data_IF_381614534540
#
_entry.id   IF_381614534540
#
_cell.length_a   1.000
_cell.length_b   1.000
_cell.length_c   1.000
_cell.angle_alpha   90.00
_cell.angle_beta   90.00
_cell.angle_gamma   90.00
#
_symmetry.space_group_name_H-M   'P 1'
#
loop_
_entity.id
_entity.type
_entity.pdbx_description
1 polymer ?
#
# COMPACT_ATOMS: atom_id res chain seq x y z
N UNK A 1 -19.98 31.10 -3.86
CA UNK A 1 -18.92 30.60 -3.53
C UNK A 1 -19.19 29.86 -1.95
N UNK A 2 -18.83 28.74 -1.93
CA UNK A 2 -18.60 27.89 -0.76
C UNK A 2 -18.05 28.44 0.17
N UNK A 3 -17.89 28.66 1.50
CA UNK A 3 -16.59 29.05 2.09
C UNK A 3 -15.15 28.09 2.22
N UNK A 4 -14.90 26.65 0.98
CA UNK A 4 -14.73 25.84 1.03
C UNK A 4 -14.29 25.86 -0.60
N UNK A 5 -14.00 26.88 -1.42
CA UNK A 5 -13.59 26.37 -2.50
C UNK A 5 -12.46 27.86 -2.84
N UNK A 6 -10.99 27.28 -1.88
CA UNK A 6 -10.14 28.16 -2.10
C UNK A 6 -10.00 28.44 -3.60
N UNK A 7 -8.87 29.71 -3.93
CA UNK A 7 -8.75 29.82 -5.07
C UNK A 7 -7.68 28.92 -6.06
N UNK A 8 -6.98 27.88 -5.26
CA UNK A 8 -5.68 26.81 -5.36
C UNK A 8 -6.65 25.73 -6.16
N UNK A 9 -7.98 25.26 -4.87
CA UNK A 9 -8.88 24.29 -4.91
C UNK A 9 -9.74 24.64 -6.36
N UNK A 10 -10.29 25.75 -6.62
CA UNK A 10 -11.33 26.12 -7.84
C UNK A 10 -10.54 25.64 -9.25
N UNK A 11 -8.98 26.12 -9.10
CA UNK A 11 -7.68 26.18 -10.46
C UNK A 11 -7.89 24.71 -10.56
N UNK A 12 -7.57 23.88 -9.52
CA UNK A 12 -7.03 22.33 -9.83
C UNK A 12 -8.36 21.79 -10.22
N UNK A 13 -9.67 21.68 -9.44
CA UNK A 13 -10.48 21.28 -9.86
C UNK A 13 -11.56 21.34 -11.41
N UNK A 14 -11.20 22.69 -11.96
CA UNK A 14 -11.53 22.94 -13.65
C UNK A 14 -10.04 22.70 -14.34
N UNK A 15 -9.39 22.05 -14.02
CA UNK A 15 -7.95 21.29 -14.77
C UNK A 15 -9.01 19.57 -14.69
N UNK A 16 -9.09 19.43 -13.69
CA UNK A 16 -9.68 17.79 -13.24
C UNK A 16 -11.52 18.21 -13.99
N UNK A 17 -11.71 18.42 -14.44
CA UNK A 17 -13.00 18.60 -15.26
C UNK A 17 -14.63 18.91 -14.56
N UNK A 18 -13.98 19.41 -12.97
CA UNK A 18 -15.37 19.54 -12.30
C UNK A 18 -15.40 21.36 -11.48
N UNK A 19 -16.53 21.69 -10.99
CA UNK A 19 -16.49 22.60 -10.59
C UNK A 19 -16.54 22.32 -9.16
N UNK A 20 -15.99 23.10 -8.14
CA UNK A 20 -15.67 23.26 -6.47
C UNK A 20 -16.90 23.28 -6.18
N UNK A 21 -17.79 24.45 -6.86
CA UNK A 21 -18.89 25.15 -6.33
C UNK A 21 -20.26 24.29 -6.56
N UNK A 22 -20.24 23.24 -7.23
CA UNK A 22 -21.15 22.05 -6.97
C UNK A 22 -20.39 20.73 -6.64
N UNK A 23 -19.44 20.65 -6.34
CA UNK A 23 -18.33 19.60 -5.77
C UNK A 23 -19.43 19.30 -3.84
N UNK A 24 -20.40 18.78 -4.08
CA UNK A 24 -21.30 17.55 -3.42
C UNK A 24 -21.08 18.52 -1.66
N UNK A 25 -21.39 17.50 -0.67
CA UNK A 25 -21.61 17.50 0.62
C UNK A 25 -20.63 16.43 1.47
N UNK A 26 -21.38 16.24 2.62
CA UNK A 26 -19.95 15.48 3.73
C UNK A 26 -20.17 13.61 2.56
N UNK A 27 -21.23 13.35 1.99
CA UNK A 27 -21.55 12.25 1.28
C UNK A 27 -21.74 12.60 -0.28
N UNK A 28 -21.10 11.84 -1.55
CA UNK A 28 -22.04 11.92 -2.65
C UNK A 28 -21.89 10.60 -2.99
N UNK A 29 -23.16 10.36 -4.03
CA UNK A 29 -23.12 8.99 -4.74
C UNK A 29 -23.45 9.24 -6.53
N UNK A 30 -22.21 9.45 -7.10
CA UNK A 30 -22.35 9.62 -8.61
C UNK A 30 -22.60 8.08 -9.48
N UNK A 31 -22.74 8.00 -10.84
CA UNK A 31 -22.58 7.06 -11.22
C UNK A 31 -21.53 6.86 -11.73
N UNK A 32 -21.06 5.41 -12.34
CA UNK A 32 -19.53 5.44 -12.41
C UNK A 32 -19.75 5.30 -14.24
N UNK A 33 -20.95 5.21 -14.85
CA UNK A 33 -20.50 5.50 -15.65
C UNK A 33 -20.94 7.05 -16.81
N UNK A 34 -20.90 8.49 -15.59
CA UNK A 34 -20.84 9.41 -15.73
C UNK A 34 -19.45 10.29 -15.18
N UNK A 35 -18.51 9.33 -15.17
CA UNK A 35 -16.84 9.87 -14.84
C UNK A 35 -16.46 10.43 -16.16
N UNK A 36 -15.74 11.24 -15.63
CA UNK A 36 -14.65 12.14 -16.47
C UNK A 36 -13.95 11.29 -17.85
N UNK A 37 -13.63 9.90 -17.17
CA UNK A 37 -12.88 9.22 -18.14
C UNK A 37 -12.81 7.65 -17.22
N UNK A 38 -13.18 6.62 -18.78
CA UNK A 38 -13.14 5.22 -18.31
C UNK A 38 -12.37 4.63 -17.11
N UNK A 39 -11.29 5.33 -17.08
CA UNK A 39 -10.35 4.61 -16.16
C UNK A 39 -10.37 4.67 -14.87
N UNK A 40 -11.36 6.01 -13.97
CA UNK A 40 -11.32 6.53 -12.96
C UNK A 40 -12.72 5.21 -12.32
N UNK A 41 -13.60 4.79 -12.51
CA UNK A 41 -14.45 3.53 -12.39
C UNK A 41 -13.61 2.32 -12.31
N UNK A 42 -12.31 2.50 -13.13
CA UNK A 42 -11.83 0.75 -13.10
C UNK A 42 -11.05 0.61 -12.04
N UNK A 43 -10.13 2.23 -11.63
CA UNK A 43 -9.27 2.28 -10.53
C UNK A 43 -9.86 2.14 -8.93
N UNK A 44 -11.02 3.27 -9.15
CA UNK A 44 -11.78 3.03 -7.96
C UNK A 44 -12.19 1.20 -7.69
N UNK A 45 -12.81 0.49 -8.49
CA UNK A 45 -13.23 -0.77 -8.38
C UNK A 45 -12.07 -1.59 -8.09
N UNK A 46 -11.13 -1.51 -8.32
CA UNK A 46 -9.98 -2.46 -8.37
C UNK A 46 -9.42 -2.14 -7.04
N UNK A 47 -9.32 -1.09 -6.33
CA UNK A 47 -8.88 -0.46 -5.23
C UNK A 47 -10.07 -0.60 -3.50
N UNK A 48 -11.22 -0.71 -3.98
CA UNK A 48 -12.25 -0.73 -3.14
C UNK A 48 -12.23 -2.39 -2.85
N UNK A 49 -12.21 -3.07 -4.04
CA UNK A 49 -12.50 -4.63 -4.09
C UNK A 49 -11.21 -5.31 -3.36
N UNK A 50 -9.94 -4.27 -3.91
CA UNK A 50 -8.63 -4.64 -2.77
C UNK A 50 -8.84 -4.67 -1.57
N UNK A 51 -9.26 -3.75 -0.89
CA UNK A 51 -9.41 -3.18 0.56
C UNK A 51 -10.26 -4.09 1.26
N UNK A 52 -11.37 -4.69 0.01
CA UNK A 52 -12.29 -5.42 0.95
C UNK A 52 -11.70 -6.79 1.39
N UNK A 53 -11.22 -7.19 0.02
CA UNK A 53 -10.60 -8.62 0.18
C UNK A 53 -9.25 -8.99 1.39
N UNK A 54 -8.86 -7.61 1.39
CA UNK A 54 -7.61 -7.50 2.60
C UNK A 54 -8.27 -7.41 4.11
N UNK A 55 -9.55 -6.73 3.97
CA UNK A 55 -10.44 -6.56 5.54
C UNK A 55 -10.50 -8.10 5.93
N UNK A 56 -11.71 -8.85 4.48
CA UNK A 56 -11.54 -9.91 4.73
C UNK A 56 -10.96 -11.16 5.31
N UNK A 57 -9.43 -11.23 4.50
CA UNK A 57 -8.47 -11.66 4.83
C UNK A 57 -7.88 -11.73 6.38
N UNK A 58 -7.78 -10.20 7.06
CA UNK A 58 -7.76 -9.90 8.37
C UNK A 58 -8.35 -10.40 9.21
N UNK A 59 -9.96 -10.42 8.60
CA UNK A 59 -10.92 -11.03 9.99
C UNK A 59 -10.76 -12.72 9.69
N UNK A 60 -10.74 -13.28 8.71
CA UNK A 60 -10.58 -14.60 8.68
C UNK A 60 -8.80 -15.22 9.50
N UNK A 61 -8.29 -14.29 9.16
CA UNK A 61 -6.51 -14.83 9.50
C UNK A 61 -6.57 -14.96 11.37
N UNK A 62 -7.18 -13.61 11.77
CA UNK A 62 -7.33 -13.35 13.56
C UNK A 62 -8.40 -14.68 13.65
N UNK A 63 -9.77 -15.21 12.99
CA UNK A 63 -10.53 -15.66 13.63
C UNK A 63 -10.25 -17.32 13.18
N UNK A 64 -8.97 -17.98 12.17
CA UNK A 64 -8.50 -18.62 12.28
C UNK A 64 -7.24 -19.16 12.93
N UNK A 65 -6.37 -18.39 13.16
CA UNK A 65 -5.24 -18.53 13.51
C UNK A 65 -4.81 -17.80 15.13
N UNK A 66 -5.66 -17.10 15.24
CA UNK A 66 -5.60 -15.83 16.38
C UNK A 66 -4.84 -14.64 15.89
N UNK A 67 -4.18 -14.59 14.76
CA UNK A 67 -3.26 -13.29 14.23
C UNK A 67 -3.93 -12.29 13.93
N UNK A 68 -4.16 -11.30 14.64
CA UNK A 68 -4.79 -9.59 14.46
C UNK A 68 -3.66 -9.09 13.58
N UNK A 69 -2.41 -9.21 13.70
CA UNK A 69 -1.02 -8.31 12.34
C UNK A 69 -1.93 -7.82 12.08
N UNK A 70 -2.15 -8.31 10.67
CA UNK A 70 -2.72 -8.15 9.11
C UNK A 70 -4.11 -6.87 9.59
N UNK A 71 -4.68 -7.06 10.46
CA UNK A 71 -6.13 -6.35 11.18
C UNK A 71 -5.38 -5.08 11.36
N UNK A 72 -4.64 -5.03 12.40
CA UNK A 72 -3.61 -4.11 12.73
C UNK A 72 -3.56 -3.53 11.99
N UNK A 73 -2.60 -3.52 10.90
CA UNK A 73 -1.54 -3.29 10.05
C UNK A 73 -3.10 -2.20 8.99
N UNK A 74 -4.16 -3.08 8.53
CA UNK A 74 -5.25 -2.30 7.85
C UNK A 74 -5.98 -1.31 8.48
N UNK A 75 -6.29 -1.32 9.88
CA UNK A 75 -6.58 -0.23 10.41
C UNK A 75 -6.04 0.79 10.82
N UNK A 76 -4.99 0.42 11.44
CA UNK A 76 -3.94 1.41 11.49
C UNK A 76 -3.59 2.45 10.84
N UNK A 77 -3.70 2.07 9.27
CA UNK A 77 -3.66 2.87 7.95
C UNK A 77 -5.11 3.70 8.04
N UNK A 78 -6.15 3.31 8.29
CA UNK A 78 -7.39 5.01 8.84
C UNK A 78 -6.76 5.23 10.01
N UNK A 79 -6.10 5.30 11.24
CA UNK A 79 -6.09 6.16 12.29
C UNK A 79 -5.17 6.99 11.29
N UNK A 80 -3.65 6.78 10.65
CA UNK A 80 -2.89 7.69 10.06
C UNK A 80 -3.93 8.93 9.18
N UNK A 81 -4.63 8.10 8.14
CA UNK A 81 -5.70 8.74 7.32
C UNK A 81 -6.77 9.89 7.96
N UNK A 82 -7.19 9.61 9.11
CA UNK A 82 -7.75 10.21 9.42
C UNK A 82 -7.68 11.66 10.74
N UNK A 83 -6.20 11.58 10.91
CA UNK A 83 -4.88 11.81 11.59
C UNK A 83 -4.47 13.60 10.68
N UNK A 84 -4.02 12.57 9.10
CA UNK A 84 -3.50 13.54 8.13
C UNK A 84 -4.68 14.40 7.10
N UNK A 85 -5.60 13.07 6.92
CA UNK A 85 -5.85 13.89 5.60
C UNK A 85 -6.81 15.40 6.11
N UNK A 86 -7.32 15.28 6.72
CA UNK A 86 -8.43 16.45 7.10
C UNK A 86 -7.85 18.01 7.07
N UNK A 87 -6.21 17.94 7.89
CA UNK A 87 -5.43 19.00 7.69
C UNK A 87 -4.91 19.62 6.22
N UNK A 88 -4.31 17.78 5.23
CA UNK A 88 -4.30 18.23 3.66
C UNK A 88 -5.97 18.71 3.15
N UNK A 89 -6.75 18.69 3.17
CA UNK A 89 -8.15 19.03 2.73
C UNK A 89 -8.47 20.11 3.29
N UNK A 90 -8.12 20.34 4.16
CA UNK A 90 -8.99 21.60 4.95
C UNK A 90 -7.96 22.74 6.07
N UNK A 91 -6.73 23.20 5.40
CA UNK A 91 -6.15 23.37 5.76
C UNK A 91 -6.36 24.88 6.60
N UNK A 92 -7.57 25.82 6.06
CA UNK A 92 -7.90 27.01 5.96
C UNK A 92 -8.74 26.61 7.20
N UNK A 93 -9.73 25.56 7.50
CA UNK A 93 -10.29 25.59 8.68
C UNK A 93 -8.99 25.19 9.98
N UNK A 94 -8.24 24.66 9.49
CA UNK A 94 -6.94 23.88 10.82
C UNK A 94 -5.95 25.77 10.76
N UNK A 95 -6.19 26.56 10.25
CA UNK A 95 -5.74 28.05 10.45
C UNK A 95 -4.43 27.38 9.79
N UNK A 96 -3.83 26.55 8.92
CA UNK A 96 -2.41 25.83 8.72
C UNK A 96 -2.60 26.64 7.12
N UNK A 97 -3.52 27.25 6.57
CA UNK A 97 -2.96 27.40 4.81
C UNK A 97 -1.94 28.10 4.99
N UNK A 98 -0.95 29.51 5.26
CA UNK A 98 0.09 29.69 5.09
C UNK A 98 1.17 28.57 5.34
N UNK A 99 1.09 27.77 5.40
CA UNK A 99 1.94 26.58 5.63
C UNK A 99 1.87 25.00 4.99
N UNK A 100 0.38 25.29 4.75
CA UNK A 100 -0.50 23.95 3.75
C UNK A 100 -1.30 24.12 3.06
N UNK A 101 -0.97 24.86 1.80
CA UNK A 101 -1.86 25.29 1.06
C UNK A 101 -2.59 24.16 -0.01
N UNK A 102 -3.50 24.15 -0.16
CA UNK A 102 -3.83 22.96 -1.25
C UNK A 102 -2.70 21.85 -2.20
N UNK A 103 -2.49 20.82 -1.41
CA UNK A 103 -1.21 20.07 -1.96
C UNK A 103 -1.76 19.39 -3.05
N UNK A 104 -3.00 18.93 -3.36
CA UNK A 104 -3.80 18.16 -4.61
C UNK A 104 -5.14 18.12 -4.48
N UNK A 105 -5.61 17.58 -5.53
CA UNK A 105 -7.26 17.47 -5.47
C UNK A 105 -7.12 16.00 -6.56
N UNK A 106 -8.01 15.75 -5.92
CA UNK A 106 -8.63 14.28 -6.65
C UNK A 106 -10.04 14.70 -7.60
N UNK A 107 -9.79 13.46 -8.36
CA UNK A 107 -11.32 13.77 -9.69
C UNK A 107 -12.47 13.06 -9.11
N UNK A 108 -13.59 13.29 -9.30
CA UNK A 108 -14.56 12.93 -8.93
C UNK A 108 -15.04 11.32 -9.14
N UNK A 109 -14.53 10.19 -8.09
CA UNK A 109 -15.52 8.90 -8.36
C UNK A 109 -16.72 8.75 -7.70
N UNK A 110 -16.89 7.61 -7.74
CA UNK A 110 -18.58 7.19 -7.78
C UNK A 110 -18.90 7.73 -5.91
N UNK A 111 -17.89 7.40 -5.13
CA UNK A 111 -18.32 7.43 -3.79
C UNK A 111 -17.22 8.69 -3.58
N UNK A 112 -17.88 9.68 -3.04
CA UNK A 112 -16.87 10.82 -2.76
C UNK A 112 -17.43 11.40 -1.19
N UNK A 113 -16.48 11.88 -0.29
CA UNK A 113 -16.47 12.18 0.78
C UNK A 113 -16.04 13.88 0.79
N UNK A 114 -16.34 14.64 1.77
CA UNK A 114 -15.78 16.05 2.31
C UNK A 114 -15.88 16.73 1.09
N UNK A 115 -17.18 17.27 0.57
CA UNK A 115 -17.30 18.12 -0.68
C UNK A 115 -16.32 17.88 -1.86
N UNK A 116 -16.40 16.32 -2.16
CA UNK A 116 -15.80 15.95 -3.25
C UNK A 116 -13.95 16.22 -3.23
N UNK A 117 -13.41 16.15 -1.87
CA UNK A 117 -11.68 16.01 -1.60
C UNK A 117 -11.15 14.81 -1.37
N UNK A 118 -12.46 13.61 -0.72
CA UNK A 118 -12.01 12.39 -0.34
C UNK A 118 -12.51 11.17 -0.58
N UNK A 119 -12.03 11.85 -2.36
CA UNK A 119 -12.69 9.88 -2.54
C UNK A 119 -12.42 8.50 -1.90
N UNK A 120 -13.75 7.56 -1.77
CA UNK A 120 -13.69 6.27 -1.07
C UNK A 120 -12.32 5.50 -1.70
N UNK A 121 -11.58 5.70 -3.26
CA UNK A 121 -10.81 4.78 -3.53
C UNK A 121 -9.31 5.48 -2.69
N UNK A 122 -9.22 6.36 -2.10
CA UNK A 122 -8.20 6.94 -1.17
C UNK A 122 -8.22 6.19 0.03
N UNK A 123 -9.52 6.41 0.60
CA UNK A 123 -9.78 5.29 1.85
C UNK A 123 -9.00 4.21 2.02
N UNK A 124 -9.66 3.31 0.65
CA UNK A 124 -9.15 1.98 0.39
C UNK A 124 -8.07 1.75 -0.02
N UNK A 125 -6.95 2.59 -0.64
CA UNK A 125 -5.55 2.36 -1.41
C UNK A 125 -4.11 2.09 -0.80
N UNK A 126 -4.95 3.08 1.03
CA UNK A 126 -3.98 2.52 2.03
C UNK A 126 -4.00 1.45 2.78
N UNK A 127 -4.96 0.84 2.97
CA UNK A 127 -4.96 -0.35 3.87
C UNK A 127 -4.80 -1.86 2.61
N UNK A 128 -5.34 -1.77 1.30
CA UNK A 128 -4.86 -2.37 0.84
C UNK A 128 -3.50 -2.29 0.23
N UNK A 129 -2.82 -1.34 -0.13
CA UNK A 129 -1.27 -1.62 -0.58
C UNK A 129 -0.33 -1.62 0.32
N UNK A 130 -0.68 -1.54 1.78
CA UNK A 130 0.17 -1.46 3.18
C UNK A 130 0.03 -3.20 3.18
N UNK A 131 -1.24 -3.73 3.34
CA UNK A 131 -1.53 -5.25 3.41
C UNK A 131 -0.76 -6.15 2.37
N UNK A 132 -1.22 -5.81 1.43
CA UNK A 132 -0.11 -6.54 0.06
C UNK A 132 1.43 -6.46 0.21
N UNK A 133 1.48 -5.51 0.61
CA UNK A 133 3.53 -5.14 0.76
C UNK A 133 3.76 -5.75 2.23
N UNK A 134 3.02 -6.06 3.03
CA UNK A 134 3.45 -6.51 4.28
C UNK A 134 3.43 -8.10 3.85
N UNK A 135 2.18 -8.24 3.37
CA UNK A 135 2.04 -9.76 3.25
C UNK A 135 3.49 -10.51 2.16
N UNK A 136 3.50 -9.98 1.07
CA UNK A 136 4.71 -10.23 0.19
C UNK A 136 5.78 -10.90 1.23
N UNK A 137 6.01 -9.62 2.13
CA UNK A 137 7.49 -9.77 2.79
C UNK A 137 7.58 -10.75 4.13
N UNK A 138 6.26 -10.57 4.69
CA UNK A 138 5.88 -11.99 5.74
C UNK A 138 6.07 -13.41 4.95
N UNK A 139 5.32 -13.53 4.15
CA UNK A 139 5.17 -14.86 2.78
C UNK A 139 6.76 -14.82 2.84
N UNK A 140 7.26 -14.01 2.73
CA UNK A 140 8.28 -14.65 2.12
C UNK A 140 9.72 -14.73 3.58
N UNK A 141 9.11 -15.07 4.54
CA UNK A 141 9.54 -15.22 5.83
C UNK A 141 10.50 -13.66 6.65
N UNK A 142 10.54 -13.07 5.93
CA UNK A 142 11.57 -11.62 6.57
C UNK A 142 11.39 -10.95 8.02
N UNK A 143 10.30 -10.58 8.26
CA UNK A 143 9.69 -10.38 9.40
C UNK A 143 10.75 -12.16 10.60
N UNK A 144 10.58 -13.06 10.49
CA UNK A 144 10.93 -13.88 11.33
C UNK A 144 12.62 -13.81 10.98
N UNK A 145 12.87 -14.09 10.38
CA UNK A 145 14.04 -14.47 9.53
C UNK A 145 15.40 -12.88 10.19
N UNK A 146 14.76 -11.72 9.37
CA UNK A 146 15.78 -10.45 9.66
C UNK A 146 15.22 -9.36 10.73
N UNK A 147 14.20 -10.11 11.57
CA UNK A 147 13.75 -9.37 12.66
C UNK A 147 12.43 -8.04 12.07
N UNK A 148 11.92 -7.09 12.70
CA UNK A 148 10.55 -6.57 12.69
C UNK A 148 11.08 -4.73 11.83
N UNK A 149 12.65 -4.36 12.03
CA UNK A 149 13.04 -3.44 11.44
C UNK A 149 13.47 -3.68 9.74
N UNK A 150 14.20 -4.88 9.52
CA UNK A 150 14.84 -4.89 8.48
C UNK A 150 13.09 -5.62 7.62
N UNK A 151 12.41 -6.28 8.13
CA UNK A 151 11.21 -7.00 7.01
C UNK A 151 10.25 -5.32 7.25
N UNK A 152 10.41 -4.27 7.86
CA UNK A 152 9.93 -3.31 8.03
C UNK A 152 10.52 -2.55 6.40
N UNK A 153 11.67 -1.98 6.41
CA UNK A 153 12.05 -1.77 5.40
C UNK A 153 12.07 -2.35 3.67
N UNK A 154 11.76 -3.69 4.27
CA UNK A 154 11.48 -4.50 2.98
C UNK A 154 10.17 -4.20 2.80
N UNK A 155 9.42 -4.25 3.79
CA UNK A 155 7.99 -3.31 3.18
C UNK A 155 7.14 -2.37 2.97
N UNK A 156 8.42 -1.56 3.32
CA UNK A 156 8.25 0.29 2.67
C UNK A 156 8.64 -0.28 0.85
N UNK A 157 9.75 -1.02 0.73
CA UNK A 157 10.00 -0.90 -0.50
C UNK A 157 8.91 -1.79 -1.36
N UNK A 158 8.78 -2.86 -0.78
CA UNK A 158 7.39 -3.43 -1.78
C UNK A 158 6.34 -2.74 -2.10
N UNK A 159 5.97 -1.73 -0.72
CA UNK A 159 4.89 -0.88 -0.96
C UNK A 159 5.25 0.52 -2.21
N UNK A 160 6.27 0.61 -2.08
CA UNK A 160 6.53 2.10 -3.10
C UNK A 160 6.28 1.08 -4.38
N UNK A 161 7.23 0.14 -5.02
CA UNK A 161 7.61 -0.48 -6.66
C UNK A 161 5.65 -0.56 -6.59
N UNK A 162 4.77 -0.97 -5.84
CA UNK A 162 3.60 -1.15 -6.15
C UNK A 162 2.54 0.52 -5.92
N UNK A 163 3.06 1.26 -5.07
CA UNK A 163 2.36 2.13 -5.38
C UNK A 163 3.07 3.27 -6.51
N UNK A 164 4.17 3.47 -6.45
CA UNK A 164 4.76 4.01 -7.80
C UNK A 164 4.32 3.97 -9.59
N UNK A 165 3.82 2.34 -9.65
CA UNK A 165 2.97 2.18 -11.00
C UNK A 165 1.61 3.23 -10.69
N UNK A 166 1.28 3.58 -9.67
CA UNK A 166 0.28 4.20 -9.45
C UNK A 166 -0.08 5.49 -9.63
N UNK A 167 0.76 6.12 -8.74
CA UNK A 167 1.13 7.41 -8.45
C UNK A 167 1.33 8.23 -9.79
N UNK A 168 2.51 7.63 -10.97
CA UNK A 168 3.51 8.21 -11.83
C UNK A 168 2.33 8.09 -13.16
N UNK A 169 1.33 7.21 -12.58
CA UNK A 169 0.41 7.42 -13.98
C UNK A 169 -1.20 8.34 -13.71
N UNK A 170 -1.46 8.57 -12.38
CA UNK A 170 -2.45 9.30 -11.95
C UNK A 170 -2.61 10.36 -12.45
N UNK A 171 -1.96 11.37 -12.56
CA UNK A 171 -1.54 12.94 -13.70
C UNK A 171 -1.94 12.43 -14.29
N UNK A 172 -1.57 12.02 -15.80
CA UNK A 172 -1.90 11.66 -16.70
C UNK A 172 -3.26 11.55 -17.27
N UNK A 173 -3.74 10.52 -16.47
CA UNK A 173 -4.92 9.88 -16.49
C UNK A 173 -6.39 10.67 -15.38
N UNK A 174 -5.39 12.35 -15.22
CA UNK A 174 -6.74 12.95 -14.10
C UNK A 174 -7.48 11.95 -13.05
N UNK A 175 -6.51 10.97 -12.24
CA UNK A 175 -6.88 10.89 -11.36
C UNK A 175 -6.97 11.70 -10.26
N UNK A 176 -6.26 12.42 -9.88
CA UNK A 176 -5.75 13.55 -9.48
C UNK A 176 -4.74 14.60 -9.68
N UNK A 177 -4.26 16.11 -9.40
CA UNK A 177 -3.86 16.60 -9.77
C UNK A 177 -2.63 17.63 -8.39
N UNK A 178 -1.67 17.59 -8.84
CA UNK A 178 -0.55 17.82 -7.61
C UNK A 178 -0.20 19.73 -8.24
N UNK A 179 -0.32 20.56 -6.63
CA UNK A 179 -0.07 22.01 -6.60
C UNK A 179 1.04 22.42 -7.14
N UNK A 180 1.44 22.22 -7.90
CA UNK A 180 2.85 22.46 -8.92
C UNK A 180 3.48 23.66 -7.81
N UNK A 181 2.72 24.70 -7.26
CA UNK A 181 3.49 25.83 -6.83
C UNK A 181 3.65 25.32 -4.99
N UNK A 182 2.99 24.41 -4.73
CA UNK A 182 3.08 24.21 -3.03
C UNK A 182 4.70 23.56 -2.82
N UNK A 183 5.02 24.34 -1.96
CA UNK A 183 6.51 24.21 -1.62
C UNK A 183 6.88 22.71 -1.02
N UNK A 184 5.75 21.94 -0.47
CA UNK A 184 5.87 20.92 0.38
C UNK A 184 5.82 19.73 -0.99
N UNK A 185 5.03 19.85 -2.20
CA UNK A 185 5.36 19.11 -3.39
C UNK A 185 6.92 19.16 -4.47
N UNK A 186 7.64 20.18 -3.95
CA UNK A 186 8.83 20.19 -4.46
C UNK A 186 9.63 19.51 -3.47
N UNK A 187 11.33 18.93 -3.98
CA UNK A 187 11.26 19.03 -5.71
C UNK A 187 9.91 17.72 -6.34
N UNK A 188 9.94 18.22 -7.50
CA UNK A 188 9.06 17.31 -8.51
C UNK A 188 10.15 16.26 -9.34
N UNK A 189 9.56 14.61 -9.45
CA UNK A 189 9.91 13.75 -10.14
C UNK A 189 9.05 13.39 -11.73
N UNK A 190 9.56 14.01 -12.06
CA UNK A 190 8.19 13.86 -13.51
C UNK A 190 7.33 14.81 -13.15
N UNK A 191 6.60 14.25 -13.59
CA UNK A 191 4.62 15.16 -12.63
C UNK A 191 4.58 14.32 -11.96
N UNK A 192 5.57 13.81 -10.66
CA UNK A 192 5.17 13.61 -9.39
C UNK A 192 5.94 14.29 -7.87
N UNK A 193 5.51 14.66 -6.72
CA UNK A 193 6.37 15.16 -5.92
C UNK A 193 7.34 14.16 -5.12
N UNK A 194 8.50 14.57 -5.14
CA UNK A 194 9.79 13.72 -4.70
C UNK A 194 9.43 13.45 -3.23
N UNK A 195 8.84 14.03 -2.39
CA UNK A 195 8.48 13.85 -1.19
C UNK A 195 7.30 12.80 -1.04
N UNK A 196 6.17 12.48 -2.61
CA UNK A 196 5.59 11.66 -2.60
C UNK A 196 6.18 10.18 -2.53
N UNK A 197 7.46 9.87 -3.33
CA UNK A 197 7.90 8.83 -3.99
C UNK A 197 8.59 8.19 -2.81
N UNK A 198 9.13 9.30 -1.98
CA UNK A 198 10.12 9.22 -1.09
C UNK A 198 9.30 8.80 0.47
N UNK A 199 8.56 9.51 1.14
CA UNK A 199 7.80 9.50 2.39
C UNK A 199 6.07 8.93 2.25
N UNK A 200 5.49 9.06 1.07
CA UNK A 200 4.00 8.59 0.90
C UNK A 200 4.59 6.73 0.55
N UNK A 201 5.10 6.89 -0.01
CA UNK A 201 5.36 5.14 -1.03
C UNK A 201 6.65 4.32 -0.24
N UNK A 202 7.15 4.81 0.66
CA UNK A 202 8.59 3.94 1.39
C UNK A 202 8.67 4.10 2.91
N UNK A 203 9.06 5.16 2.86
CA UNK A 203 9.04 5.70 4.39
C UNK A 203 7.59 5.73 5.70
N UNK A 204 6.53 6.06 5.35
CA UNK A 204 5.27 5.72 5.98
C UNK A 204 4.85 4.36 6.05
N UNK A 205 4.99 3.46 5.28
CA UNK A 205 4.06 1.90 4.95
C UNK A 205 5.18 1.38 5.76
N UNK A 206 6.64 1.69 5.71
CA UNK A 206 7.68 1.04 6.15
C UNK A 206 7.89 1.34 7.90
N UNK A 207 7.13 2.39 8.48
CA UNK A 207 6.90 2.81 9.69
C UNK A 207 5.67 1.80 10.44
N UNK A 208 4.50 2.16 9.47
CA UNK A 208 3.49 1.15 9.85
C UNK A 208 4.13 0.16 9.99
N UNK A 209 4.50 -0.68 9.28
CA UNK A 209 4.65 -2.56 9.20
C UNK A 209 5.90 -2.63 10.65
N UNK A 210 6.93 -1.09 10.94
CA UNK A 210 7.52 -1.85 12.18
C UNK A 210 6.57 -1.74 13.44
N UNK A 211 5.81 -0.66 13.19
CA UNK A 211 4.87 -0.46 14.85
C UNK A 211 4.22 -1.60 14.76
N UNK A 212 3.15 -2.07 13.63
CA UNK A 212 2.89 -3.08 13.72
C UNK A 212 3.46 -4.37 14.33
N UNK A 213 4.63 -4.50 13.66
CA UNK A 213 5.17 -5.96 14.22
C UNK A 213 5.33 -5.55 15.34
N UNK A 214 6.31 -4.58 15.74
CA UNK A 214 6.64 -4.31 16.96
C UNK A 214 5.33 -4.52 18.26
N UNK A 215 4.25 -4.05 18.06
CA UNK A 215 3.38 -3.89 18.81
C UNK A 215 2.58 -5.07 18.95
N UNK A 216 2.26 -5.71 17.95
CA UNK A 216 1.40 -7.12 17.95
C UNK A 216 2.68 -8.20 17.29
N UNK A 217 2.30 -7.97 16.00
CA UNK A 217 3.47 -9.10 15.16
C UNK A 217 4.67 -9.92 15.91
N UNK A 218 5.37 -9.46 16.37
CA UNK A 218 6.64 -10.14 17.18
C UNK A 218 5.98 -10.82 18.48
N UNK A 219 4.76 -10.29 19.08
CA UNK A 219 4.14 -11.16 20.05
C UNK A 219 3.58 -12.36 19.94
N UNK A 220 3.16 -12.21 18.68
CA UNK A 220 1.64 -13.30 18.56
C UNK A 220 2.92 -14.37 17.33
N UNK A 221 3.43 -14.23 16.74
CA UNK A 221 4.83 -14.88 16.56
C UNK A 221 5.71 -15.98 17.65
N UNK A 222 5.70 -15.18 18.81
CA UNK A 222 5.91 -15.66 19.94
C UNK A 222 5.23 -16.20 20.86
N UNK A 223 3.73 -16.76 20.29
CA UNK A 223 2.83 -17.62 21.07
C UNK A 223 1.30 -16.31 22.11
N UNK A 224 1.95 -15.46 22.12
CA UNK A 224 1.02 -14.63 22.91
C UNK A 224 -0.39 -14.33 22.04
N UNK A 225 -1.60 -14.38 22.87
CA UNK A 225 -2.82 -14.02 22.09
C UNK A 225 -3.17 -12.42 22.89
N UNK A 226 -3.86 -11.71 22.15
CA UNK A 226 -4.16 -10.10 22.47
C UNK A 226 -6.02 -10.13 22.85
N UNK A 227 -6.42 -10.05 23.98
CA UNK A 227 -7.71 -9.60 24.24
C UNK A 227 -8.57 -8.35 23.21
N UNK A 228 -9.36 -8.33 23.01
CA UNK A 228 -10.43 -6.79 22.34
C UNK A 228 -10.09 -5.25 22.22
N UNK A 229 -9.76 -5.62 23.62
CA UNK A 229 -9.70 -3.72 24.02
C UNK A 229 -7.95 -3.89 24.20
N UNK A 230 -7.06 -5.15 24.37
CA UNK A 230 -5.82 -5.10 23.73
C UNK A 230 -5.31 -4.41 22.85
N UNK A 231 -5.89 -5.35 21.28
CA UNK A 231 -5.86 -4.70 20.37
C UNK A 231 -6.22 -3.30 20.02
N UNK A 232 -7.63 -2.98 20.56
CA UNK A 232 -7.67 -1.64 20.35
C UNK A 232 -6.87 -0.67 20.24
N UNK A 233 -6.36 -0.80 21.59
CA UNK A 233 -5.56 0.35 21.84
C UNK A 233 -4.09 0.10 21.08
N UNK A 234 -3.28 -0.83 21.10
CA UNK A 234 -2.54 -1.04 20.14
C UNK A 234 -2.94 -0.76 19.14
N UNK A 235 -3.97 -0.60 18.70
CA UNK A 235 -4.40 -0.36 16.74
C UNK A 235 -4.10 1.28 16.51
N UNK A 236 -4.62 1.98 17.75
CA UNK A 236 -4.76 3.04 17.69
C UNK A 236 -3.16 3.69 17.94
N UNK A 237 -2.46 3.09 19.02
CA UNK A 237 -0.79 3.48 19.00
C UNK A 237 -0.13 3.33 17.72
N UNK A 238 -0.15 2.10 17.20
CA UNK A 238 0.20 2.19 16.07
C UNK A 238 -0.01 2.88 15.16
N UNK A 239 -0.59 3.53 14.69
CA UNK A 239 -1.45 4.61 13.56
C UNK A 239 -1.04 5.86 13.71
N UNK A 240 -0.88 5.93 15.38
CA UNK A 240 -0.65 7.24 16.04
C UNK A 240 1.02 7.57 15.70
N UNK A 241 1.88 6.66 16.41
CA UNK A 241 3.04 6.15 15.70
C UNK A 241 3.37 6.22 14.75
N UNK A 242 2.79 5.24 13.71
CA UNK A 242 3.49 4.94 12.50
C UNK A 242 3.31 6.59 11.90
N UNK A 243 2.11 7.68 11.89
CA UNK A 243 2.88 8.80 11.92
C UNK A 243 3.73 9.72 12.00
N UNK A 244 4.25 9.59 13.15
CA UNK A 244 5.70 10.24 13.68
C UNK A 244 6.46 9.86 12.93
N UNK A 245 6.70 8.97 11.97
CA UNK A 245 7.39 8.29 11.09
C UNK A 245 7.78 9.03 9.85
N UNK A 246 6.61 9.86 9.44
CA UNK A 246 6.51 10.74 8.40
C UNK A 246 7.17 11.85 8.52
N UNK A 247 7.21 12.31 9.55
CA UNK A 247 8.02 13.27 9.87
C UNK A 247 9.86 13.48 10.59
N UNK A 248 9.38 12.06 10.95
CA UNK A 248 11.12 11.90 11.91
C UNK A 248 11.66 11.14 10.35
N UNK A 249 11.74 10.44 9.75
CA UNK A 249 12.06 9.15 8.43
C UNK A 249 13.10 10.72 7.40
N UNK A 250 11.95 11.46 7.06
CA UNK A 250 12.77 11.96 5.73
C UNK A 250 13.10 13.54 6.26
N UNK A 251 13.64 13.54 7.93
CA UNK A 251 13.77 14.51 8.81
C UNK A 251 15.28 14.89 8.08
N UNK A 252 16.65 14.18 7.33
CA UNK A 252 17.94 14.61 6.87
C UNK A 252 17.38 15.28 5.53
N UNK A 253 16.11 14.90 4.92
CA UNK A 253 15.91 15.75 3.42
C UNK A 253 15.33 17.39 3.55
N UNK A 254 14.31 17.42 4.94
CA UNK A 254 13.73 18.31 4.94
C UNK A 254 14.78 19.33 5.72
N UNK A 255 15.62 18.86 6.32
CA UNK A 255 16.27 19.85 7.39
C UNK A 255 17.51 20.52 6.65
N UNK A 256 18.65 19.33 6.08
CA UNK A 256 19.72 19.67 5.62
C UNK A 256 19.13 20.31 4.29
N UNK A 257 18.12 19.52 3.53
CA UNK A 257 17.70 20.54 2.23
C UNK A 257 17.24 21.76 2.04
N UNK A 258 16.75 22.24 3.79
CA UNK A 258 16.53 23.16 3.52
C UNK A 258 16.64 24.65 2.95
N UNK A 259 16.32 25.14 2.03
CA UNK A 259 16.61 26.81 1.28
C UNK A 259 17.15 25.90 -0.08
N UNK A 260 17.29 24.71 -0.55
CA UNK A 260 17.54 24.39 -1.49
C UNK A 260 17.16 22.78 -2.14
N UNK A 261 16.35 22.84 -3.16
CA UNK A 261 15.24 21.91 -3.90
C UNK A 261 16.57 21.09 -4.30
N UNK A 262 17.20 21.28 -5.11
CA UNK A 262 18.39 20.26 -5.38
C UNK A 262 19.38 19.49 -4.56
N UNK A 263 19.31 19.98 -3.42
CA UNK A 263 19.87 19.01 -2.35
C UNK A 263 18.66 18.33 -1.06
N UNK A 264 17.79 18.49 -1.21
CA UNK A 264 16.74 18.32 -0.86
C UNK A 264 16.23 17.20 -1.69
N UNK A 265 16.59 16.96 -3.26
CA UNK A 265 16.46 15.81 -4.01
C UNK A 265 16.96 15.13 -4.11
N UNK A 266 18.30 15.47 -3.98
CA UNK A 266 19.70 14.44 -3.60
C UNK A 266 19.09 13.43 -2.39
N UNK A 267 18.80 14.12 -1.17
CA UNK A 267 18.74 13.37 -0.05
C UNK A 267 17.47 12.30 -0.04
N UNK A 268 16.14 12.90 -0.65
CA UNK A 268 15.15 12.37 -0.86
C UNK A 268 15.65 11.34 -1.63
N UNK A 269 16.84 10.97 -2.46
CA UNK A 269 16.85 10.04 -3.46
C UNK A 269 18.12 9.13 -3.02
N UNK A 270 18.83 9.39 -2.10
CA UNK A 270 20.23 8.91 -1.25
C UNK A 270 19.31 8.04 -0.32
N UNK A 271 18.28 8.44 0.67
CA UNK A 271 17.04 7.79 1.81
C UNK A 271 16.44 6.73 0.49
N UNK A 272 15.85 6.72 -0.72
CA UNK A 272 15.47 5.80 -0.99
C UNK A 272 16.21 4.38 -1.46
N UNK A 273 17.25 4.92 -2.05
CA UNK A 273 18.65 4.26 -2.92
C UNK A 273 19.15 3.20 -1.66
N UNK A 274 19.46 3.80 -0.60
CA UNK A 274 20.09 3.10 0.73
C UNK A 274 18.89 1.83 1.15
N UNK A 275 17.29 1.87 1.12
CA UNK A 275 16.19 1.56 1.69
C UNK A 275 16.44 0.21 0.36
N UNK A 276 16.43 0.70 -1.00
CA UNK A 276 16.10 -0.17 -1.73
C UNK A 276 17.50 -1.38 -1.90
N UNK A 277 18.16 -0.67 -1.56
CA UNK A 277 19.69 -1.89 -1.99
C UNK A 277 19.44 -2.83 -0.35
N UNK A 278 19.35 -2.48 0.74
CA UNK A 278 18.98 -3.18 1.68
C UNK A 278 18.12 -4.39 1.55
N UNK A 279 16.75 -4.03 1.38
CA UNK A 279 15.68 -4.58 0.68
C UNK A 279 15.95 -5.63 -0.19
N UNK A 280 16.55 -5.04 -1.37
CA UNK A 280 16.71 -6.08 -2.58
C UNK A 280 17.50 -7.13 -1.98
N UNK A 281 18.96 -6.78 -1.45
CA UNK A 281 20.03 -7.94 -0.62
C UNK A 281 19.26 -9.07 -0.13
N UNK A 282 18.24 -8.44 1.17
CA UNK A 282 18.02 -9.15 1.76
C UNK A 282 16.75 -10.10 1.42
N UNK A 283 15.84 -9.18 0.66
CA UNK A 283 14.50 -10.23 -0.16
C UNK A 283 15.43 -11.41 -0.99
N UNK A 284 16.36 -11.24 -2.03
CA UNK A 284 17.05 -11.90 -2.59
C UNK A 284 17.63 -12.95 -1.94
N UNK A 285 18.26 -12.40 -0.93
CA UNK A 285 19.30 -13.54 -0.27
C UNK A 285 17.80 -15.12 0.41
N UNK A 286 16.84 -13.95 0.72
CA UNK A 286 15.94 -14.57 1.88
C UNK A 286 15.14 -15.37 0.73
N UNK A 287 14.41 -15.71 -0.38
CA UNK A 287 14.20 -15.72 -1.62
C UNK A 287 15.13 -17.32 -2.30
N UNK A 288 16.24 -17.27 -1.91
CA UNK A 288 17.17 -17.77 -2.33
C UNK A 288 17.79 -18.94 -1.48
N UNK A 289 17.35 -18.62 -0.14
CA UNK A 289 17.40 -19.87 1.18
C UNK A 289 16.50 -20.28 1.01
N UNK A 290 14.96 -19.77 0.97
CA UNK A 290 13.86 -20.19 0.66
C UNK A 290 13.42 -21.51 -0.25
N UNK A 291 14.48 -21.61 -1.38
CA UNK A 291 14.39 -22.56 -2.49
C UNK A 291 15.00 -23.36 -1.97
N UNK A 292 16.50 -23.43 -1.25
CA UNK A 292 17.40 -24.35 -1.10
C UNK A 292 16.86 -25.16 0.52
N UNK A 293 16.17 -24.65 1.35
CA UNK A 293 15.64 -24.91 2.55
C UNK A 293 14.41 -25.05 2.82
N UNK A 294 13.77 -26.42 2.26
CA UNK A 294 12.09 -26.15 2.20
C UNK A 294 11.47 -26.39 3.70
N UNK A 295 12.46 -26.81 4.45
CA UNK A 295 12.09 -26.92 6.06
C UNK A 295 11.43 -26.13 6.75
N UNK A 296 12.33 -24.58 6.27
CA UNK A 296 11.45 -23.40 7.18
C UNK A 296 10.09 -22.53 6.40
N UNK A 297 10.06 -23.37 5.69
CA UNK A 297 8.49 -22.60 4.68
C UNK A 297 7.50 -21.27 5.60
N UNK A 298 7.45 -20.35 5.42
CA UNK A 298 6.69 -19.53 5.41
C UNK A 298 4.83 -19.94 4.98
N UNK A 299 3.74 -19.24 5.79
CA UNK A 299 2.87 -19.30 5.57
C UNK A 299 2.36 -18.78 4.44
N UNK A 300 1.60 -19.20 3.63
CA UNK A 300 1.34 -18.80 2.69
C UNK A 300 0.03 -18.38 2.21
N UNK A 301 -0.04 -17.13 1.28
CA UNK A 301 -1.52 -16.86 1.06
C UNK A 301 -2.26 -16.10 -0.43
N UNK A 302 -3.44 -17.35 -0.93
CA UNK A 302 -3.62 -16.99 -2.65
C UNK A 302 -4.09 -16.11 -2.15
N UNK A 303 -5.05 -15.30 -1.67
CA UNK A 303 -5.94 -14.68 -2.02
C UNK A 303 -4.97 -13.00 -2.31
N UNK A 304 -3.92 -12.79 -1.36
CA UNK A 304 -2.70 -11.64 -1.83
C UNK A 304 -2.23 -12.04 -2.94
N UNK A 305 -2.05 -13.26 -3.17
CA UNK A 305 -1.20 -13.29 -4.77
C UNK A 305 -1.87 -13.02 -5.92
N UNK A 306 -2.90 -14.08 -5.73
CA UNK A 306 -3.80 -13.63 -6.68
C UNK A 306 -4.02 -12.18 -7.34
N UNK A 307 -4.53 -11.43 -6.00
CA UNK A 307 -5.27 -9.99 -6.27
C UNK A 307 -3.83 -9.37 -6.46
N UNK A 308 -2.65 -9.05 -5.98
CA UNK A 308 -1.49 -8.71 -6.59
C UNK A 308 -0.98 -9.05 -7.84
N UNK A 309 -1.34 -9.77 -8.61
CA UNK A 309 -1.20 -10.45 -10.06
C UNK A 309 -2.37 -9.54 -10.67
N UNK A 310 -3.75 -9.71 -10.17
CA UNK A 310 -4.89 -8.69 -10.96
C UNK A 310 -4.24 -7.47 -10.63
N UNK A 311 -3.80 -7.11 -9.71
CA UNK A 311 -3.53 -5.32 -9.55
C UNK A 311 -2.37 -4.70 -10.29
N UNK A 312 -1.74 -5.87 -10.58
CA UNK A 312 -0.40 -5.88 -11.69
C UNK A 312 -1.02 -5.55 -13.33
N UNK A 313 -2.00 -6.21 -13.30
CA UNK A 313 -2.22 -6.57 -14.88
C UNK A 313 -3.11 -5.55 -15.16
N UNK A 314 -3.97 -5.02 -13.93
CA UNK A 314 -4.89 -4.20 -14.13
C UNK A 314 -4.32 -2.53 -14.67
N UNK A 315 -2.98 -2.23 -13.52
CA UNK A 315 -2.36 -1.07 -14.54
C UNK A 315 -1.56 -1.17 -15.24
N UNK A 316 -0.76 -3.02 -15.73
CA UNK A 316 -0.24 -2.45 -17.11
C UNK A 316 -1.48 -2.31 -18.12
N UNK A 317 -2.65 -2.98 -18.28
CA UNK A 317 -3.44 -2.23 -19.16
C UNK A 317 -3.47 -0.68 -19.11
N UNK A 318 -3.66 -0.21 -17.98
CA UNK A 318 -3.94 1.44 -17.95
C UNK A 318 -2.80 1.96 -18.58
N UNK A 319 -1.48 1.69 -18.17
CA UNK A 319 -0.24 2.19 -18.78
C UNK A 319 -0.19 1.89 -20.05
N UNK A 320 -0.28 0.41 -20.61
CA UNK A 320 -0.55 0.42 -22.47
C UNK A 320 -1.43 1.05 -22.88
N UNK A 321 -2.56 1.91 -22.49
CA UNK A 321 -3.50 2.46 -23.15
C UNK A 321 -2.77 3.79 -22.81
N UNK A 322 -1.92 4.56 -21.94
CA UNK A 322 -2.01 5.95 -21.60
C UNK A 322 -0.18 6.02 -22.46
N UNK A 323 0.38 4.41 -22.90
CA UNK A 323 1.52 5.05 -23.70
C UNK A 323 1.51 5.95 -25.11
N UNK A 324 0.62 5.98 -26.00
CA UNK A 324 0.75 7.08 -27.06
C UNK A 324 0.39 8.04 -26.66
N UNK A 325 0.01 8.67 -25.66
CA UNK A 325 0.17 10.20 -25.72
C UNK A 325 1.38 10.51 -24.63
N UNK A 326 2.20 9.34 -23.74
CA UNK A 326 3.23 9.83 -23.37
C UNK A 326 4.25 9.70 -24.37
N UNK A 327 4.22 9.05 -25.28
CA UNK A 327 5.12 9.18 -26.49
C UNK A 327 4.64 10.01 -27.34
N UNK A 328 3.67 11.04 -27.56
CA UNK A 328 3.20 12.22 -27.96
C UNK A 328 3.85 13.45 -27.07
N UNK A 329 3.74 13.11 -25.92
CA UNK A 329 3.85 14.34 -25.15
C UNK A 329 4.85 15.66 -25.13
N UNK A 330 5.16 16.44 -25.41
CA UNK A 330 6.30 17.71 -25.20
C UNK A 330 6.38 18.56 -24.19
N UNK A 331 7.77 18.10 -23.80
CA UNK A 331 8.32 18.83 -22.39
C UNK A 331 7.45 18.33 -21.11
N UNK A 332 7.13 17.11 -21.09
CA UNK A 332 6.09 16.14 -20.27
C UNK A 332 4.67 16.44 -19.71
N UNK A 333 4.42 16.76 -20.86
CA UNK A 333 2.63 17.43 -21.01
C UNK A 333 1.99 16.62 -22.31
N UNK A 334 0.81 15.79 -22.19
CA UNK A 334 0.33 15.65 -22.96
C UNK A 334 -0.74 16.53 -23.98
N UNK A 335 -1.27 16.17 -25.37
CA UNK A 335 -1.81 17.05 -25.80
C UNK A 335 -2.76 17.72 -24.97
N UNK A 336 -3.66 16.96 -24.48
CA UNK A 336 -4.52 17.33 -23.49
C UNK A 336 -4.53 18.60 -22.54
N UNK A 337 -2.98 18.46 -22.20
CA UNK A 337 -2.09 19.18 -20.97
C UNK A 337 -1.92 18.72 -20.29
N UNK A 338 -1.96 17.02 -19.77
CA UNK A 338 -1.43 16.46 -18.71
C UNK A 338 -0.49 16.16 -17.98
N UNK A 339 0.37 16.21 -17.23
CA UNK A 339 1.37 16.00 -16.98
C UNK A 339 1.80 14.58 -16.75
N UNK A 340 3.06 14.31 -17.19
CA UNK A 340 3.25 12.71 -17.64
C UNK A 340 4.18 12.04 -16.65
N UNK A 341 4.21 10.98 -15.76
CA UNK A 341 5.39 10.50 -15.47
C UNK A 341 6.19 9.88 -15.84
N UNK A 342 7.37 9.14 -14.65
CA UNK A 342 8.52 8.42 -15.27
C UNK A 342 8.57 6.87 -15.83
N UNK A 343 8.30 6.80 -17.14
CA UNK A 343 8.15 5.70 -18.01
C UNK A 343 9.15 4.20 -17.14
N UNK A 344 10.18 4.95 -17.35
CA UNK A 344 11.16 4.06 -17.03
C UNK A 344 11.50 3.59 -15.68
N UNK A 345 11.10 4.82 -14.57
CA UNK A 345 11.09 4.27 -13.23
C UNK A 345 9.89 3.22 -13.08
N UNK A 346 8.65 3.76 -13.39
CA UNK A 346 7.60 2.65 -13.36
C UNK A 346 8.26 1.42 -13.91
N UNK A 347 8.85 1.20 -15.23
CA UNK A 347 8.70 -0.05 -15.59
C UNK A 347 9.76 -0.75 -14.45
N UNK A 348 10.68 -0.12 -13.84
CA UNK A 348 11.49 -0.63 -12.75
C UNK A 348 10.44 -0.88 -11.63
N UNK A 349 9.80 -0.25 -11.17
CA UNK A 349 8.98 -0.76 -10.79
C UNK A 349 7.96 -2.14 -10.78
N UNK A 350 7.54 -2.29 -11.51
CA UNK A 350 6.86 -3.04 -12.35
C UNK A 350 7.61 -4.75 -12.42
N UNK A 351 9.24 -4.46 -12.78
CA UNK A 351 10.14 -5.23 -12.90
C UNK A 351 10.17 -5.56 -10.83
N UNK A 352 10.17 -4.86 -10.31
CA UNK A 352 10.39 -5.15 -8.65
C UNK A 352 8.99 -5.91 -8.05
N UNK A 353 7.86 -5.19 -8.27
CA UNK A 353 6.81 -5.67 -8.10
C UNK A 353 6.11 -6.91 -8.67
N UNK A 354 6.94 -7.69 -9.71
CA UNK A 354 6.63 -8.67 -10.43
C UNK A 354 7.49 -9.75 -10.04
N UNK A 355 8.67 -9.27 -9.69
CA UNK A 355 9.87 -10.16 -8.82
C UNK A 355 9.43 -10.70 -7.41
N UNK A 356 9.01 -9.53 -6.71
CA UNK A 356 7.97 -9.72 -5.06
C UNK A 356 6.96 -11.00 -5.23
N UNK A 357 6.19 -10.63 -6.34
CA UNK A 357 4.83 -11.67 -6.53
C UNK A 357 5.37 -12.97 -6.63
N UNK A 358 6.46 -13.08 -8.03
CA UNK A 358 7.07 -14.41 -8.45
C UNK A 358 7.63 -15.63 -7.34
N UNK A 359 8.78 -14.23 -6.43
CA UNK A 359 9.18 -14.84 -5.61
C UNK A 359 7.83 -15.75 -4.21
N UNK A 360 7.19 -15.28 -4.40
CA UNK A 360 5.79 -16.18 -3.20
C UNK A 360 5.55 -17.39 -3.81
N UNK A 361 5.46 -17.00 -5.29
CA UNK A 361 4.89 -18.69 -5.76
C UNK A 361 6.28 -19.44 -5.64
N UNK A 362 7.42 -19.07 -6.08
CA UNK A 362 8.13 -19.81 -6.32
C UNK A 362 9.40 -20.62 -5.27
N UNK A 363 8.62 -20.37 -4.24
CA UNK A 363 9.01 -20.84 -2.60
C UNK A 363 8.10 -22.20 -2.66
N UNK A 364 8.92 -23.22 -2.04
CA UNK A 364 7.94 -24.54 -1.37
C UNK A 364 6.81 -23.76 -0.32
N UNK A 365 5.76 -24.74 -0.30
CA UNK A 365 4.51 -24.56 0.23
C UNK A 365 4.47 -25.44 1.71
N UNK A 366 4.71 -24.75 2.24
CA UNK A 366 4.15 -26.06 3.70
C UNK A 366 3.07 -26.53 3.53
N UNK A 367 3.27 -28.53 3.03
CA UNK A 367 1.86 -28.83 2.78
C UNK A 367 1.09 -28.70 4.13
N UNK A 368 -0.20 -28.34 3.36
CA UNK A 368 -1.33 -28.79 4.84
C UNK A 368 -1.53 -30.02 5.31
N UNK A 369 -1.13 -30.00 6.83
CA UNK A 369 -1.20 -31.38 7.28
C UNK A 369 -2.82 -31.57 7.60
N UNK A 370 -3.27 -31.97 6.60
CA UNK A 370 -4.97 -32.33 7.04
C UNK A 370 -5.21 -32.43 5.66
N UNK A 371 -5.10 -33.51 4.90
CA UNK A 371 -6.23 -34.41 3.78
C UNK A 371 -5.58 -35.21 3.44
N UNK A 372 -4.61 -36.24 3.80
CA UNK A 372 -4.56 -37.55 3.69
C UNK A 372 -4.21 -39.08 4.67
N UNK A 373 -4.47 -38.74 5.81
CA UNK A 373 -4.28 -39.43 7.06
C UNK A 373 -5.46 -40.46 7.11
N UNK A 374 -6.56 -40.93 6.10
CA UNK A 374 -7.27 -42.01 6.57
C UNK A 374 -7.48 -42.90 5.04
N UNK A 375 -6.56 -43.47 4.93
CA UNK A 375 -6.91 -44.61 4.12
C UNK A 375 -5.56 -45.65 4.19
N UNK A 376 -4.87 -46.39 5.21
CA UNK A 376 -4.39 -47.42 5.36
C UNK A 376 -3.92 -47.84 6.52
N UNK A 377 -4.80 -47.99 7.15
CA UNK A 377 -5.25 -49.21 8.37
C UNK A 377 -6.12 -49.74 8.84
N UNK A 378 -6.91 -50.43 8.26
CA UNK A 378 -7.42 -52.38 8.48
C UNK A 378 -7.44 -53.20 7.54
N UNK A 379 -6.01 -54.24 7.61
CA UNK A 379 -6.70 -55.23 6.81
C UNK A 379 -5.12 -56.39 7.54
N UNK A 380 -5.51 -56.60 8.58
CA UNK A 380 -4.50 -57.27 9.54
C UNK A 380 -5.12 -57.77 10.65
N UNK A 381 -5.79 -58.18 10.66
CA UNK A 381 -6.16 -59.25 11.90
C UNK A 381 -7.12 -60.47 11.85
N UNK A 382 -7.18 -61.56 12.02
CA UNK A 382 -6.89 -62.47 13.15
C UNK A 382 -6.47 -64.23 12.40
N UNK A 383 -5.54 -64.77 12.51
CA UNK A 383 -6.20 -66.02 13.22
C UNK A 383 -6.14 -66.18 14.16
N UNK A 384 -7.77 -66.97 14.71
CA UNK A 384 -8.25 -67.69 16.22
C UNK A 384 -7.52 -68.80 16.75
N UNK A 385 -6.76 -68.44 17.79
CA UNK A 385 -6.12 -69.47 18.09
C UNK A 385 -7.34 -69.73 19.48
N UNK A 386 -7.74 -71.26 18.93
CA UNK A 386 -8.51 -72.04 20.64
C UNK A 386 -7.84 -73.06 21.03
N UNK A 387 -7.27 -72.89 22.32
CA UNK A 387 -7.23 -74.04 23.09
C UNK A 387 -7.90 -73.92 23.72
N UNK A 388 -8.62 -75.19 25.01
CA UNK A 388 -9.20 -75.01 26.21
C UNK A 388 -8.45 -75.60 27.46
N UNK A 389 -8.78 -75.33 28.91
CA UNK A 389 -7.78 -76.55 30.07
C UNK A 389 -8.77 -77.14 30.02
N UNK A 390 -7.89 -78.56 30.29
CA UNK A 390 -8.60 -79.34 30.97
C UNK A 390 -7.15 -80.53 31.61
N UNK A 391 -6.75 -80.61 32.58
CA UNK A 391 -6.35 -81.93 33.14
C UNK A 391 -4.83 -81.72 32.78
#
# INVERSE_FOLDING_TARGET
>A
MSDLCSPTFEDLSARLGFSCDEAGGIFELRSPFASENWTLPVLEATIVLGAVMMLVYAIVRLRRTGDATNLVVWLGTLAFLFIIEPLLYFPDVFGVEEYLDTMFAHNVFTVEFLWGRLPLYIIAIYPMMATIAFEIVRMLGVFRQYGTLVGAVCAGFVHHAFYEIFDHLGPQLRWWEWSLDNPINQPFFDSVPLPSVVVFAALWPMSLAFCAQFFVGRHIDAGRTFGGLELTWRTITVGLVASVGVVILPAPATVIGMGSTTVRAAIYAAELVILSIVAIYVLSRQWSRLRSTPADCPCSNDLVRWYAVAYLAVMAVLWIGALPDWFSAVDGVTEAGDPIGSLWYTAACFVVAIACVAATFTIPRKADAGTNGTASKTLAAAPGGTRPPET
#
